data_IF_050907230250
#
_entry.id   IF_050907230250
#
_cell.length_a   1.000
_cell.length_b   1.000
_cell.length_c   1.000
_cell.angle_alpha   90.00
_cell.angle_beta   90.00
_cell.angle_gamma   90.00
#
_symmetry.space_group_name_H-M   'P 1'
#
loop_
_entity.id
_entity.type
_entity.pdbx_description
1 polymer ?
#
# COMPACT_ATOMS: atom_id res chain seq x y z
N UNK A 1 1.19 20.85 -44.15
CA UNK A 1 0.66 20.71 -42.90
C UNK A 1 -0.42 19.68 -42.96
N UNK A 2 0.04 18.55 -42.11
CA UNK A 2 -1.36 17.52 -41.83
C UNK A 2 -1.46 17.57 -40.59
N UNK A 3 -1.91 18.22 -39.73
CA UNK A 3 -2.13 17.61 -38.15
C UNK A 3 -2.80 16.68 -38.24
N UNK A 4 -2.04 15.40 -37.43
CA UNK A 4 -2.18 13.96 -37.38
C UNK A 4 -2.09 14.08 -35.55
N UNK A 5 -2.86 14.90 -34.97
CA UNK A 5 -2.89 15.13 -33.13
C UNK A 5 -4.30 14.05 -33.24
N UNK A 6 -4.11 12.51 -33.66
CA UNK A 6 -5.04 12.04 -32.81
C UNK A 6 -5.02 12.14 -31.91
N UNK A 7 -6.21 12.71 -30.54
CA UNK A 7 -6.70 12.13 -29.36
C UNK A 7 -6.28 11.19 -28.75
N UNK A 8 -5.21 11.15 -28.28
CA UNK A 8 -4.97 9.72 -27.05
C UNK A 8 -6.30 9.34 -26.36
N UNK A 9 -7.33 9.25 -26.90
CA UNK A 9 -8.85 9.07 -26.01
C UNK A 9 -8.50 7.67 -25.19
N UNK A 10 -8.88 8.17 -24.05
CA UNK A 10 -8.73 6.98 -22.83
C UNK A 10 -8.21 5.67 -22.49
N UNK A 11 -6.99 5.95 -23.19
CA UNK A 11 -5.93 4.38 -22.73
C UNK A 11 -6.52 4.57 -20.96
N UNK A 12 -6.82 3.55 -20.47
CA UNK A 12 -6.71 2.93 -18.88
C UNK A 12 -5.25 2.25 -18.77
N UNK A 13 -4.78 3.68 -17.49
CA UNK A 13 -3.59 3.31 -17.15
C UNK A 13 -3.21 2.05 -17.26
N UNK A 14 -1.74 1.68 -17.13
CA UNK A 14 -1.34 0.53 -17.32
C UNK A 14 -0.95 0.58 -15.65
N UNK A 15 -0.70 -1.19 -15.27
CA UNK A 15 -0.69 -0.89 -14.13
C UNK A 15 0.35 -0.51 -13.17
N UNK A 16 1.56 -0.22 -13.86
CA UNK A 16 2.82 0.20 -13.27
C UNK A 16 2.23 1.98 -13.02
N UNK A 17 1.52 2.57 -13.74
CA UNK A 17 1.38 3.89 -13.71
C UNK A 17 0.19 3.96 -12.76
N UNK A 18 -0.79 2.42 -12.38
CA UNK A 18 -2.22 2.64 -11.61
C UNK A 18 -0.86 2.59 -9.47
N UNK A 19 -0.17 2.19 -10.28
CA UNK A 19 0.87 1.64 -8.82
C UNK A 19 1.30 2.89 -8.54
N UNK A 20 1.54 3.83 -9.19
CA UNK A 20 2.34 5.20 -9.29
C UNK A 20 1.13 6.09 -8.56
N UNK A 21 0.21 6.24 -8.98
CA UNK A 21 -0.64 6.45 -8.66
C UNK A 21 -1.59 6.65 -7.28
N UNK A 22 -1.74 5.17 -7.13
CA UNK A 22 -2.24 4.73 -6.17
C UNK A 22 -1.27 4.99 -4.77
N UNK A 23 0.13 4.96 -5.12
CA UNK A 23 0.92 4.89 -4.13
C UNK A 23 1.09 6.82 -3.98
N UNK A 24 1.50 7.51 -4.56
CA UNK A 24 1.02 9.33 -4.56
C UNK A 24 -0.42 9.88 -3.40
N UNK A 25 -1.17 8.95 -3.84
CA UNK A 25 -2.40 9.14 -2.46
C UNK A 25 -2.55 8.86 -1.45
N UNK A 26 -2.12 7.67 -1.44
CA UNK A 26 -1.41 6.84 0.07
C UNK A 26 -0.37 7.31 1.01
N UNK A 27 0.86 7.95 0.07
CA UNK A 27 1.40 8.76 0.95
C UNK A 27 0.90 10.27 1.48
N UNK A 28 0.06 10.61 0.78
CA UNK A 28 -1.19 12.10 0.89
C UNK A 28 -1.41 11.76 2.21
N UNK A 29 -2.58 10.63 1.90
CA UNK A 29 -3.58 10.11 3.37
C UNK A 29 -2.54 9.68 4.30
N UNK A 30 -1.59 9.12 4.22
CA UNK A 30 -0.91 8.68 5.58
C UNK A 30 -0.30 9.65 6.10
N UNK A 31 0.29 10.88 5.47
CA UNK A 31 0.71 12.02 5.91
C UNK A 31 -0.12 12.76 6.56
N UNK A 32 -1.50 12.93 6.14
CA UNK A 32 -2.22 13.40 6.84
C UNK A 32 -3.07 13.06 8.22
N UNK A 33 -3.11 11.65 7.86
CA UNK A 33 -3.16 11.24 9.49
C UNK A 33 -2.37 10.72 10.46
N UNK A 34 -0.98 11.42 10.05
CA UNK A 34 0.35 11.56 10.76
C UNK A 34 1.21 10.21 10.77
N UNK A 35 0.63 8.93 10.05
CA UNK A 35 1.52 8.06 10.19
C UNK A 35 2.58 7.69 9.14
N UNK A 36 4.02 7.57 10.20
CA UNK A 36 5.27 7.86 9.48
C UNK A 36 5.74 6.50 10.02
N UNK A 37 5.43 5.67 10.53
CA UNK A 37 6.01 4.74 11.15
C UNK A 37 5.47 3.35 10.40
N UNK A 38 6.06 2.01 11.03
CA UNK A 38 5.39 0.96 10.60
C UNK A 38 4.59 0.29 11.82
N UNK A 39 3.08 0.49 10.96
CA UNK A 39 1.61 0.66 11.83
C UNK A 39 1.98 -1.48 12.53
N UNK A 40 2.83 -2.68 11.56
CA UNK A 40 2.50 -3.81 11.97
C UNK A 40 3.47 -3.79 13.22
N UNK A 41 4.72 -3.38 13.20
CA UNK A 41 6.10 -3.33 14.51
C UNK A 41 5.21 -2.50 15.58
N UNK A 42 4.51 -1.97 15.44
CA UNK A 42 3.96 -1.07 16.17
C UNK A 42 2.82 -1.76 17.06
N UNK A 43 1.90 -2.99 16.60
CA UNK A 43 1.31 -3.57 16.99
C UNK A 43 1.55 -4.42 18.30
N UNK A 44 1.54 -4.19 19.55
CA UNK A 44 1.91 -4.97 21.13
C UNK A 44 2.32 -6.28 20.70
N UNK A 45 2.10 -7.23 19.69
CA UNK A 45 2.19 -8.31 19.40
C UNK A 45 3.11 -8.91 18.49
N UNK A 46 3.70 -7.75 17.45
CA UNK A 46 4.63 -7.97 16.83
C UNK A 46 5.73 -6.90 16.52
N UNK A 47 6.80 -7.34 18.21
CA UNK A 47 7.64 -6.35 18.20
C UNK A 47 8.44 -7.62 17.17
N UNK A 48 8.99 -7.25 15.95
CA UNK A 48 10.15 -7.48 15.19
C UNK A 48 11.35 -6.41 15.96
N UNK A 49 12.33 -7.53 17.19
CA UNK A 49 13.09 -6.57 17.71
C UNK A 49 14.03 -6.00 16.94
N UNK A 50 13.92 -6.16 15.80
CA UNK A 50 14.65 -5.59 15.09
C UNK A 50 14.00 -4.42 13.57
N UNK A 51 13.18 -3.74 13.81
CA UNK A 51 11.82 -2.42 13.06
C UNK A 51 13.30 -2.08 12.88
N UNK A 52 13.83 -1.95 12.10
CA UNK A 52 14.76 -1.33 10.80
C UNK A 52 13.86 -0.09 10.38
N UNK A 53 13.61 1.00 10.92
CA UNK A 53 13.01 2.34 10.83
C UNK A 53 13.90 3.06 9.47
N UNK A 54 14.97 2.18 9.47
CA UNK A 54 15.95 2.68 8.29
C UNK A 54 15.80 1.46 6.78
N UNK A 55 15.23 0.85 7.39
CA UNK A 55 15.09 -0.04 5.68
C UNK A 55 13.95 0.38 4.99
N UNK A 56 13.43 1.46 5.18
CA UNK A 56 11.96 2.15 4.14
C UNK A 56 10.96 1.46 4.62
N UNK A 57 9.84 2.63 4.76
CA UNK A 57 8.62 1.66 4.61
C UNK A 57 7.58 2.11 3.45
N UNK A 58 7.25 0.73 3.48
CA UNK A 58 6.33 0.43 1.84
C UNK A 58 4.81 0.11 2.20
N UNK A 59 3.88 0.31 1.28
CA UNK A 59 2.38 -0.22 1.70
C UNK A 59 2.21 -2.07 1.55
N UNK A 60 1.54 -2.25 2.81
CA UNK A 60 1.15 -3.88 2.38
C UNK A 60 0.03 -4.02 2.57
N UNK A 61 -1.05 -4.33 1.30
CA UNK A 61 -2.05 -4.80 1.29
C UNK A 61 -2.96 -5.74 1.64
N UNK A 62 -3.77 -5.80 2.01
CA UNK A 62 -4.42 -6.67 2.95
C UNK A 62 -4.66 -8.23 1.75
N UNK A 63 -4.68 -8.01 0.45
CA UNK A 63 -4.66 -9.00 -0.14
C UNK A 63 -3.37 -8.70 -1.45
N UNK A 64 -3.15 -10.21 -1.69
CA UNK A 64 -2.19 -9.50 -2.67
C UNK A 64 -2.59 -8.91 -4.17
N UNK A 65 -0.97 -7.91 -4.38
CA UNK A 65 -1.57 -6.84 -5.19
C UNK A 65 -2.64 -7.39 -6.70
N UNK A 66 -2.42 -8.32 -7.66
CA UNK A 66 -3.30 -8.63 -8.07
C UNK A 66 -4.65 -8.82 -7.79
N UNK A 67 -5.03 -8.65 -7.17
CA UNK A 67 -6.41 -8.70 -6.81
C UNK A 67 -7.24 -7.38 -6.58
N UNK A 68 -6.89 -6.50 -7.13
CA UNK A 68 -7.06 -4.49 -6.84
C UNK A 68 -6.64 -4.40 -8.80
N UNK A 69 -7.85 -3.83 -9.05
CA UNK A 69 -8.03 -3.59 -10.80
C UNK A 69 -8.17 -2.39 -10.52
N UNK A 70 -8.74 -1.79 -9.87
CA UNK A 70 -8.63 0.33 -10.05
C UNK A 70 -7.41 1.00 -9.15
N UNK A 71 -7.06 2.00 -9.19
CA UNK A 71 -6.64 3.08 -8.48
C UNK A 71 -7.08 2.98 -6.70
N UNK A 72 -8.26 3.54 -7.51
CA UNK A 72 -9.32 3.64 -5.91
C UNK A 72 -8.87 2.48 -4.80
N UNK A 73 -9.43 1.08 -5.51
CA UNK A 73 -8.72 0.10 -4.95
C UNK A 73 -7.56 -0.53 -4.05
N UNK A 74 -6.77 0.39 -5.14
CA UNK A 74 -4.99 -0.01 -4.70
C UNK A 74 -4.97 1.21 -3.53
N UNK A 75 -5.63 2.35 -3.43
CA UNK A 75 -5.42 3.33 -2.56
C UNK A 75 -6.61 3.65 -1.31
N UNK A 76 -7.04 2.40 -1.01
CA UNK A 76 -7.83 2.55 0.01
C UNK A 76 -7.42 2.21 1.12
N UNK A 77 -7.30 3.07 2.03
CA UNK A 77 -6.93 2.88 3.28
C UNK A 77 -6.92 2.18 4.24
N UNK A 78 -8.38 1.67 4.15
CA UNK A 78 -8.54 0.08 4.98
C UNK A 78 -8.85 -1.31 4.54
N UNK A 79 -7.41 -1.16 2.82
CA UNK A 79 -7.16 -2.35 2.45
C UNK A 79 -5.74 -2.02 2.71
N UNK A 80 -4.98 -0.93 3.22
CA UNK A 80 -3.28 -0.56 3.23
C UNK A 80 -3.01 -0.31 4.96
N UNK A 81 -1.68 -1.41 4.59
CA UNK A 81 -1.15 -0.67 6.22
C UNK A 81 0.51 -0.25 5.52
N UNK A 82 0.91 0.72 6.48
CA UNK A 82 2.27 1.05 6.13
C UNK A 82 3.05 0.50 6.99
N UNK A 83 4.45 -0.10 6.60
CA UNK A 83 5.31 -1.45 7.06
C UNK A 83 6.75 -1.68 6.74
N UNK A 84 7.54 -1.69 7.56
CA UNK A 84 9.14 -1.75 6.88
C UNK A 84 9.62 -3.36 6.34
N UNK A 85 10.40 -3.26 5.34
CA UNK A 85 10.27 -4.17 4.51
C UNK A 85 10.22 -5.87 4.77
N UNK A 86 10.81 -6.01 6.02
CA UNK A 86 10.57 -7.31 7.14
C UNK A 86 8.86 -7.45 7.36
N UNK A 87 8.47 -6.34 8.01
CA UNK A 87 7.17 -6.42 8.28
C UNK A 87 5.81 -6.45 6.71
N UNK A 88 6.85 -6.03 6.03
CA UNK A 88 5.83 -6.45 4.76
C UNK A 88 5.79 -8.05 4.21
N UNK A 89 6.66 -8.26 3.94
CA UNK A 89 7.30 -9.91 4.02
C UNK A 89 6.58 -10.50 4.50
N UNK A 90 6.29 -10.62 6.01
CA UNK A 90 6.11 -11.57 6.89
C UNK A 90 4.45 -11.32 7.04
N UNK A 91 4.05 -10.33 6.36
CA UNK A 91 2.32 -10.02 6.70
C UNK A 91 1.46 -10.68 4.97
N UNK A 92 2.47 -10.53 4.05
CA UNK A 92 2.40 -11.14 2.61
C UNK A 92 2.41 -12.43 2.66
N UNK A 93 3.30 -13.05 2.84
CA UNK A 93 3.32 -14.47 3.45
C UNK A 93 2.10 -15.61 4.61
N UNK A 94 1.98 -14.92 5.59
CA UNK A 94 1.03 -15.31 6.62
C UNK A 94 -0.60 -14.64 6.90
N UNK A 95 -1.69 -15.54 6.15
CA UNK A 95 -2.77 -14.90 5.95
C UNK A 95 -3.62 -14.81 7.41
N UNK A 96 -3.58 -15.71 8.31
CA UNK A 96 -3.75 -15.24 9.77
C UNK A 96 -3.23 -13.94 10.32
N UNK A 97 -2.03 -13.88 10.55
CA UNK A 97 -1.25 -12.38 10.85
C UNK A 97 -2.30 -11.10 10.03
N UNK A 98 -1.90 -11.39 8.70
CA UNK A 98 -2.69 -10.05 8.05
C UNK A 98 -4.46 -9.80 8.35
N UNK A 99 -4.68 -11.07 8.40
CA UNK A 99 -6.06 -11.04 8.90
C UNK A 99 -6.46 -9.83 10.04
N UNK A 100 -5.54 -10.69 11.25
CA UNK A 100 -5.68 -9.24 12.84
C UNK A 100 -5.08 -8.49 12.66
N UNK A 101 -3.68 -8.33 11.54
CA UNK A 101 -3.50 -6.73 11.91
C UNK A 101 -4.03 -5.75 11.05
N UNK A 102 -4.77 -6.25 10.11
CA UNK A 102 -6.32 -5.84 9.36
C UNK A 102 -7.19 -5.07 10.27
N UNK A 103 -7.85 -6.60 10.91
CA UNK A 103 -8.64 -6.12 11.73
C UNK A 103 -8.97 -5.19 13.07
N UNK A 104 -7.32 -5.48 13.91
CA UNK A 104 -6.82 -4.96 14.90
C UNK A 104 -6.64 -3.18 14.31
N UNK A 105 -5.73 -2.84 12.98
CA UNK A 105 -6.08 -1.53 12.64
C UNK A 105 -7.02 -0.72 11.60
N UNK A 106 -7.94 -1.70 11.23
CA UNK A 106 -8.36 -0.84 10.14
C UNK A 106 -10.09 -1.28 10.64
N UNK A 107 -10.28 -2.42 11.65
CA UNK A 107 -11.77 -2.98 12.05
C UNK A 107 -12.23 -3.65 11.41
#
# INVERSE_FOLDING_TARGET
MKNGAKLKQNLKPSRTEMNIIANAILKNTFSKKGIFYCEVCRTDRVMFANCTQLMGLTFSHRKKCRHYRTVEELSDFNEVVLSCLQAHIITERNPALTKKVFKDLRG
#
